data_IF_886064976624
#
_entry.id   IF_886064976624
#
_cell.length_a   1.000
_cell.length_b   1.000
_cell.length_c   1.000
_cell.angle_alpha   90.00
_cell.angle_beta   90.00
_cell.angle_gamma   90.00
#
_symmetry.space_group_name_H-M   'P 1'
#
loop_
_entity.id
_entity.type
_entity.pdbx_description
1 polymer ?
#
# COMPACT_ATOMS: atom_id res chain seq x y z
N UNK A 1 -55.10 -52.64 -49.24
CA UNK A 1 -53.36 -52.95 -49.01
C UNK A 1 -52.77 -51.77 -48.57
N UNK A 2 -52.61 -51.18 -47.17
CA UNK A 2 -51.81 -49.95 -46.90
C UNK A 2 -50.67 -50.74 -45.88
N UNK A 3 -49.23 -51.11 -46.36
CA UNK A 3 -48.05 -51.12 -46.15
C UNK A 3 -48.15 -50.04 -45.04
N UNK A 4 -48.06 -50.13 -43.63
CA UNK A 4 -47.44 -49.08 -42.59
C UNK A 4 -46.01 -49.23 -42.21
N UNK A 5 -44.78 -48.29 -42.45
CA UNK A 5 -43.47 -48.68 -42.13
C UNK A 5 -43.84 -48.20 -40.93
N UNK A 6 -42.83 -48.26 -40.00
CA UNK A 6 -42.56 -48.29 -38.65
C UNK A 6 -41.21 -48.02 -38.89
N UNK A 7 -40.49 -46.42 -38.44
CA UNK A 7 -39.28 -46.29 -38.85
C UNK A 7 -39.02 -45.88 -37.16
N UNK A 8 -38.49 -47.18 -36.65
CA UNK A 8 -37.49 -47.08 -35.70
C UNK A 8 -36.36 -46.10 -35.43
N UNK A 9 -36.66 -45.36 -34.89
CA UNK A 9 -35.76 -44.08 -34.51
C UNK A 9 -34.82 -44.57 -33.12
N UNK A 10 -33.61 -44.97 -33.63
CA UNK A 10 -32.37 -45.10 -32.82
C UNK A 10 -31.91 -44.16 -32.08
N UNK A 11 -32.32 -43.54 -30.99
CA UNK A 11 -31.95 -42.70 -30.20
C UNK A 11 -30.36 -42.79 -30.01
N UNK A 12 -29.24 -42.84 -30.30
CA UNK A 12 -27.93 -42.74 -29.90
C UNK A 12 -27.82 -41.82 -28.75
N UNK A 13 -27.83 -41.73 -27.68
CA UNK A 13 -27.44 -41.23 -26.38
C UNK A 13 -26.24 -41.13 -26.21
N UNK A 14 -25.22 -40.61 -27.13
CA UNK A 14 -23.96 -40.32 -27.09
C UNK A 14 -23.68 -39.74 -25.81
N UNK A 15 -23.30 -41.09 -25.11
CA UNK A 15 -22.77 -40.68 -23.77
C UNK A 15 -21.14 -39.90 -23.94
N UNK A 16 -21.26 -38.63 -24.18
CA UNK A 16 -19.36 -37.83 -23.93
C UNK A 16 -18.46 -38.24 -22.55
N UNK A 17 -18.30 -39.71 -22.66
CA UNK A 17 -17.41 -40.07 -21.02
C UNK A 17 -16.66 -38.59 -20.99
N UNK A 18 -16.73 -37.70 -20.84
CA UNK A 18 -15.73 -37.03 -19.99
C UNK A 18 -14.70 -37.83 -19.29
N UNK A 19 -13.44 -37.95 -19.80
CA UNK A 19 -12.54 -38.40 -18.98
C UNK A 19 -12.31 -37.49 -17.57
N UNK A 20 -12.68 -38.25 -16.45
CA UNK A 20 -12.18 -37.11 -15.31
C UNK A 20 -11.08 -36.50 -15.52
N UNK A 21 -10.92 -35.36 -15.22
CA UNK A 21 -9.48 -34.53 -15.61
C UNK A 21 -8.47 -35.45 -13.97
N UNK A 22 -7.27 -35.41 -14.96
CA UNK A 22 -6.29 -35.95 -13.85
C UNK A 22 -4.97 -35.02 -14.19
N UNK A 23 -4.48 -35.35 -12.99
CA UNK A 23 -2.65 -34.76 -12.30
C UNK A 23 -3.16 -33.06 -11.90
N UNK A 24 -4.52 -32.43 -12.02
CA UNK A 24 -4.53 -31.48 -10.99
C UNK A 24 -5.05 -31.97 -9.47
N UNK A 25 -5.17 -29.94 -9.11
CA UNK A 25 -5.77 -30.49 -7.46
C UNK A 25 -6.43 -29.09 -7.42
N UNK A 26 -7.41 -29.36 -6.62
CA UNK A 26 -8.75 -28.36 -6.13
C UNK A 26 -8.55 -28.15 -4.64
N UNK A 27 -9.14 -26.87 -4.26
CA UNK A 27 -9.53 -26.71 -3.13
C UNK A 27 -10.33 -27.45 -2.90
N UNK A 28 -10.40 -28.01 -1.11
CA UNK A 28 -11.86 -28.74 -0.75
C UNK A 28 -12.80 -27.94 -0.31
N UNK A 29 -12.88 -26.52 -0.13
CA UNK A 29 -13.31 -25.42 0.49
C UNK A 29 -13.76 -24.77 -0.69
N UNK A 30 -13.95 -24.67 -1.77
CA UNK A 30 -13.63 -23.30 -3.00
C UNK A 30 -12.17 -22.55 -2.64
N UNK A 31 -12.32 -22.08 -3.63
CA UNK A 31 -10.97 -21.27 -3.65
C UNK A 31 -10.29 -20.19 -2.83
N UNK A 32 -9.11 -20.41 -2.32
CA UNK A 32 -8.70 -19.94 -0.72
C UNK A 32 -7.82 -18.56 -0.98
N UNK A 33 -8.71 -17.67 -0.42
CA UNK A 33 -7.87 -16.49 -0.58
C UNK A 33 -7.11 -16.21 0.14
N UNK A 34 -5.86 -15.53 -0.16
CA UNK A 34 -4.65 -15.16 0.29
C UNK A 34 -4.34 -13.41 0.54
N UNK A 35 -4.20 -12.85 1.67
CA UNK A 35 -4.51 -11.51 1.81
C UNK A 35 -2.82 -11.31 2.10
N UNK A 36 -2.17 -9.96 1.82
CA UNK A 36 -0.86 -9.58 1.68
C UNK A 36 -1.49 -8.32 2.15
N UNK A 37 -1.75 -8.22 3.58
CA UNK A 37 -2.35 -7.10 3.93
C UNK A 37 -0.70 -6.00 5.44
N UNK A 38 -0.81 -4.61 4.10
CA UNK A 38 0.15 -3.96 5.32
C UNK A 38 -0.11 -2.16 5.58
N UNK A 39 0.89 -2.32 6.15
CA UNK A 39 0.72 -0.74 6.64
C UNK A 39 1.95 -0.35 6.88
N UNK A 40 2.29 0.86 5.78
CA UNK A 40 3.87 1.50 5.55
C UNK A 40 3.65 2.79 6.18
N UNK A 41 5.13 3.53 6.35
CA UNK A 41 5.61 4.69 6.33
C UNK A 41 6.66 4.93 5.63
N UNK A 42 6.74 5.71 4.46
CA UNK A 42 7.88 6.31 3.80
C UNK A 42 8.38 7.51 4.28
N UNK A 43 9.77 7.31 4.03
CA UNK A 43 10.37 8.54 4.30
C UNK A 43 10.61 9.19 3.40
N UNK A 44 11.27 10.53 3.30
CA UNK A 44 11.32 11.50 2.38
C UNK A 44 11.93 10.01 1.09
N UNK A 45 13.13 9.39 1.16
CA UNK A 45 14.30 8.87 0.21
C UNK A 45 12.83 7.64 -0.17
N UNK A 46 12.12 7.07 0.01
CA UNK A 46 10.92 5.92 -0.49
C UNK A 46 9.97 6.81 -1.51
N UNK A 47 9.75 7.98 -1.22
CA UNK A 47 8.59 8.58 -1.80
C UNK A 47 8.99 9.58 -2.88
N UNK A 48 10.39 9.12 -3.46
CA UNK A 48 11.19 9.86 -4.91
C UNK A 48 10.77 9.02 -6.13
N UNK A 49 10.26 9.84 -7.38
CA UNK A 49 9.76 9.27 -8.12
C UNK A 49 11.41 8.30 -9.06
N UNK A 50 11.21 6.97 -8.99
CA UNK A 50 11.55 6.23 -9.27
C UNK A 50 12.94 5.02 -8.24
N UNK A 51 11.82 5.19 -6.51
CA UNK A 51 12.32 4.41 -5.86
C UNK A 51 11.58 3.37 -6.09
N UNK A 52 11.90 2.25 -5.54
CA UNK A 52 11.31 1.00 -4.81
C UNK A 52 11.79 0.57 -3.62
N UNK A 53 10.06 0.66 -2.89
CA UNK A 53 10.25 0.07 -1.86
C UNK A 53 9.80 -1.66 -1.31
N UNK A 54 10.93 -2.28 -0.79
CA UNK A 54 10.23 -3.23 -0.72
C UNK A 54 9.65 -3.79 0.70
N UNK A 55 8.14 -4.15 0.96
CA UNK A 55 7.55 -4.67 1.88
C UNK A 55 7.15 -5.96 2.08
N UNK A 56 7.98 -6.89 2.91
CA UNK A 56 7.44 -8.05 3.60
C UNK A 56 6.24 -8.12 4.82
N UNK A 57 5.21 -9.04 3.38
CA UNK A 57 4.14 -9.28 4.18
C UNK A 57 3.99 -11.28 4.54
N UNK A 58 3.91 -11.49 6.17
CA UNK A 58 4.25 -12.32 6.95
C UNK A 58 2.96 -12.85 7.28
N UNK A 59 1.97 -13.38 6.42
CA UNK A 59 0.35 -13.95 6.91
C UNK A 59 1.17 -15.25 7.64
N UNK A 60 1.81 -15.42 9.08
CA UNK A 60 1.74 -16.88 9.62
C UNK A 60 0.87 -18.06 9.62
N UNK A 61 1.08 -18.54 9.15
CA UNK A 61 0.14 -20.23 8.91
C UNK A 61 -0.75 -20.45 8.67
N UNK A 62 -1.14 -19.91 7.31
CA UNK A 62 -1.99 -19.89 6.18
C UNK A 62 -1.96 -20.74 5.56
N UNK A 63 -2.66 -22.20 5.64
CA UNK A 63 -2.49 -23.16 4.99
C UNK A 63 -4.20 -23.47 4.75
N UNK A 64 -4.45 -24.56 3.72
CA UNK A 64 -5.58 -24.59 3.40
C UNK A 64 -5.45 -26.39 3.08
N UNK A 65 -6.66 -26.93 2.47
CA UNK A 65 -6.76 -28.25 2.13
C UNK A 65 -7.09 -28.12 0.61
N UNK A 66 -6.88 -29.33 0.12
CA UNK A 66 -7.31 -29.81 -1.26
C UNK A 66 -7.11 -31.24 -1.85
N UNK A 67 -7.57 -31.52 -3.14
CA UNK A 67 -7.47 -32.61 -3.38
C UNK A 67 -6.86 -32.68 -4.72
N UNK A 68 -5.77 -33.79 -4.94
CA UNK A 68 -5.10 -33.86 -6.34
C UNK A 68 -5.17 -35.40 -6.94
N UNK A 69 -6.03 -35.18 -8.19
CA UNK A 69 -6.43 -36.15 -8.99
C UNK A 69 -5.05 -36.75 -9.42
N UNK A 70 -5.12 -37.98 -9.54
CA UNK A 70 -3.67 -39.13 -9.95
C UNK A 70 -4.16 -39.22 -10.96
N UNK A 71 -2.80 -39.10 -12.03
CA UNK A 71 -2.90 -39.50 -13.31
C UNK A 71 -3.44 -40.83 -13.99
N UNK A 72 -4.25 -41.61 -14.82
CA UNK A 72 -4.34 -42.80 -15.34
C UNK A 72 -3.18 -43.10 -15.76
N UNK A 73 -3.35 -44.76 -15.22
CA UNK A 73 -2.26 -45.23 -15.70
C UNK A 73 -1.20 -46.61 -14.20
N UNK A 74 -0.72 -46.74 -14.28
CA UNK A 74 0.16 -48.03 -12.87
C UNK A 74 0.35 -46.25 -11.85
N UNK A 75 0.37 -47.46 -11.01
CA UNK A 75 0.91 -46.70 -9.65
C UNK A 75 2.27 -45.72 -9.55
N UNK A 76 2.40 -44.21 -9.20
CA UNK A 76 3.39 -43.60 -9.05
C UNK A 76 2.98 -42.85 -7.90
N UNK A 77 4.63 -42.90 -7.61
CA UNK A 77 4.84 -41.81 -6.10
C UNK A 77 5.17 -40.43 -6.74
N UNK A 78 4.67 -39.40 -6.13
CA UNK A 78 5.17 -37.74 -7.03
C UNK A 78 5.44 -37.57 -5.47
N UNK A 79 7.33 -36.52 -5.21
CA UNK A 79 6.91 -36.47 -3.77
C UNK A 79 7.32 -34.55 -3.93
N UNK A 80 6.55 -34.17 -4.43
CA UNK A 80 6.07 -33.00 -4.65
C UNK A 80 4.65 -32.47 -5.88
N UNK A 81 4.20 -31.18 -5.48
CA UNK A 81 3.17 -30.69 -6.24
C UNK A 81 3.55 -29.40 -7.33
N UNK A 82 3.53 -29.16 -8.47
CA UNK A 82 4.10 -28.31 -9.13
C UNK A 82 3.07 -27.26 -8.98
N UNK A 83 3.50 -25.72 -8.30
CA UNK A 83 3.09 -24.26 -8.40
C UNK A 83 2.88 -23.84 -9.56
N UNK A 84 2.10 -22.79 -9.75
CA UNK A 84 1.99 -22.16 -11.15
C UNK A 84 1.32 -20.68 -11.20
N UNK A 85 1.23 -19.59 -10.91
CA UNK A 85 1.08 -18.18 -11.06
C UNK A 85 1.18 -17.55 -11.95
N UNK A 86 -0.32 -17.22 -12.29
CA UNK A 86 -0.81 -16.43 -13.36
C UNK A 86 -0.98 -15.18 -12.79
N UNK A 87 -0.42 -14.09 -13.55
CA UNK A 87 -1.48 -12.51 -13.19
C UNK A 87 -2.87 -12.79 -13.17
N UNK A 88 -3.28 -11.59 -12.42
CA UNK A 88 -4.68 -11.34 -13.34
C UNK A 88 -4.92 -10.23 -14.13
N UNK A 89 -5.63 -10.87 -15.58
CA UNK A 89 -5.43 -10.21 -16.32
C UNK A 89 -6.28 -8.91 -16.50
N UNK A 90 -6.73 -8.31 -15.59
CA UNK A 90 -7.48 -7.22 -15.49
C UNK A 90 -5.72 -6.03 -15.16
N UNK A 91 -5.05 -6.18 -14.41
CA UNK A 91 -3.92 -5.78 -14.01
C UNK A 91 -3.05 -5.02 -15.29
N UNK A 92 -2.37 -3.86 -15.52
CA UNK A 92 -1.71 -3.42 -16.51
C UNK A 92 -0.70 -3.81 -16.81
N UNK A 93 0.33 -4.18 -17.61
CA UNK A 93 1.71 -4.77 -17.38
C UNK A 93 2.58 -3.02 -17.15
N UNK A 94 3.61 -3.05 -16.19
CA UNK A 94 4.20 -1.77 -16.14
C UNK A 94 6.14 -1.83 -16.19
N UNK A 95 6.23 -3.18 -16.75
CA UNK A 95 7.24 -3.57 -17.47
C UNK A 95 8.18 -4.08 -16.34
N UNK A 96 9.24 -4.00 -16.28
CA UNK A 96 9.85 -5.52 -15.29
C UNK A 96 11.14 -4.39 -14.67
N UNK A 97 11.61 -4.70 -13.07
CA UNK A 97 13.16 -4.27 -12.62
C UNK A 97 13.61 -5.10 -11.86
N UNK A 98 14.69 -5.79 -12.26
CA UNK A 98 15.60 -6.55 -11.10
C UNK A 98 14.84 -8.36 -11.04
N UNK A 99 14.21 -8.48 -12.11
CA UNK A 99 13.66 -9.70 -12.81
C UNK A 99 11.96 -9.94 -11.81
N UNK A 100 11.81 -8.99 -11.29
CA UNK A 100 10.34 -8.81 -10.91
C UNK A 100 9.44 -8.03 -12.02
N UNK A 101 8.29 -8.47 -12.57
CA UNK A 101 7.16 -7.96 -13.29
C UNK A 101 6.69 -6.81 -12.47
N UNK A 102 5.96 -5.57 -12.79
CA UNK A 102 5.58 -4.36 -12.08
C UNK A 102 4.27 -4.47 -12.76
N UNK A 103 3.36 -4.01 -12.84
CA UNK A 103 1.58 -3.44 -12.89
C UNK A 103 1.28 -2.23 -12.33
N UNK A 104 0.47 -1.48 -12.99
CA UNK A 104 -0.38 -0.45 -12.88
C UNK A 104 -1.18 -0.71 -11.69
N UNK A 105 -1.05 0.35 -10.52
CA UNK A 105 -2.07 -0.22 -9.42
C UNK A 105 -2.50 1.34 -9.44
N UNK A 106 -1.91 2.26 -9.40
CA UNK A 106 -2.39 3.73 -9.63
C UNK A 106 -1.77 4.72 -9.79
N UNK A 107 -2.14 5.83 -10.05
CA UNK A 107 -1.39 7.15 -10.83
C UNK A 107 0.03 7.13 -9.94
N UNK A 108 0.17 6.63 -8.78
CA UNK A 108 1.36 7.43 -8.05
C UNK A 108 2.42 6.39 -8.03
N UNK A 109 2.19 4.96 -7.80
CA UNK A 109 2.62 3.77 -7.82
C UNK A 109 1.95 2.09 -8.69
N UNK A 110 3.45 2.00 -9.15
CA UNK A 110 3.22 0.07 -9.69
C UNK A 110 3.71 -0.92 -8.54
N UNK A 111 2.94 -1.57 -8.79
CA UNK A 111 3.27 -2.99 -8.11
C UNK A 111 4.08 -3.85 -8.41
N UNK A 112 4.66 -4.85 -7.88
CA UNK A 112 5.56 -6.09 -7.91
C UNK A 112 5.63 -6.82 -7.02
N UNK A 113 5.61 -8.01 -7.47
CA UNK A 113 5.01 -9.16 -6.20
C UNK A 113 5.93 -10.46 -6.64
N UNK A 114 6.23 -10.87 -5.17
CA UNK A 114 6.59 -11.79 -5.31
C UNK A 114 6.22 -13.29 -3.79
N UNK A 115 5.72 -14.17 -4.21
CA UNK A 115 4.72 -15.28 -2.89
C UNK A 115 6.03 -16.04 -2.64
N UNK A 116 5.35 -16.78 -1.53
CA UNK A 116 6.73 -17.76 -0.81
C UNK A 116 5.86 -19.14 -1.48
N UNK A 117 6.77 -19.65 -2.08
CA UNK A 117 6.36 -21.61 -2.49
C UNK A 117 7.35 -22.24 -1.48
N UNK A 118 6.68 -23.12 -0.70
CA UNK A 118 7.36 -23.85 0.15
C UNK A 118 8.58 -24.53 -0.70
N UNK A 119 9.62 -24.39 -0.25
CA UNK A 119 10.87 -25.38 -0.68
C UNK A 119 11.59 -24.92 -1.95
N UNK A 120 11.10 -23.51 -2.31
CA UNK A 120 11.49 -23.17 -3.36
C UNK A 120 12.00 -21.42 -2.46
N UNK A 121 11.43 -21.16 -1.91
CA UNK A 121 11.26 -19.60 -1.46
C UNK A 121 10.27 -18.25 -2.21
N UNK A 122 11.02 -17.23 -1.73
CA UNK A 122 9.89 -16.50 -2.47
C UNK A 122 10.77 -16.13 -4.01
N UNK A 123 9.22 -16.15 -4.66
CA UNK A 123 9.38 -16.49 -6.33
C UNK A 123 8.36 -14.89 -6.73
N UNK A 124 9.07 -15.03 -7.92
CA UNK A 124 8.31 -13.51 -8.72
C UNK A 124 7.58 -14.01 -9.22
N UNK A 125 6.41 -13.49 -9.59
CA UNK A 125 4.85 -13.48 -10.47
C UNK A 125 5.22 -12.71 -11.38
N UNK A 126 4.61 -13.66 -12.64
CA UNK A 126 4.48 -14.95 -13.02
C UNK A 126 5.49 -15.79 -13.09
N UNK A 127 4.75 -17.46 -12.46
CA UNK A 127 5.96 -18.37 -12.64
C UNK A 127 4.90 -19.42 -13.74
N UNK A 128 5.53 -20.49 -13.47
CA UNK A 128 5.21 -21.86 -13.97
C UNK A 128 6.02 -23.30 -13.76
N UNK A 129 4.91 -24.14 -12.88
CA UNK A 129 5.16 -25.16 -12.82
C UNK A 129 6.32 -25.34 -11.78
N UNK A 130 6.78 -24.47 -10.35
CA UNK A 130 7.75 -24.63 -9.77
C UNK A 130 7.19 -25.55 -8.88
N UNK A 131 8.27 -26.55 -8.21
CA UNK A 131 8.03 -27.85 -7.91
C UNK A 131 8.28 -27.23 -6.00
N UNK A 132 7.07 -27.54 -5.21
CA UNK A 132 6.78 -26.77 -4.32
C UNK A 132 7.11 -28.42 -3.10
N UNK A 133 8.30 -28.67 -2.81
CA UNK A 133 8.22 -29.42 -2.08
C UNK A 133 7.73 -29.83 -0.66
N UNK A 134 6.48 -30.88 -0.67
CA UNK A 134 6.18 -31.04 0.70
C UNK A 134 7.07 -32.12 1.50
N UNK A 135 8.17 -32.94 1.69
CA UNK A 135 8.93 -33.47 2.01
C UNK A 135 8.27 -34.87 2.55
N UNK A 136 6.77 -35.19 1.88
CA UNK A 136 6.12 -36.20 1.90
C UNK A 136 5.60 -36.73 0.59
N UNK A 137 6.01 -37.82 0.29
CA UNK A 137 5.95 -38.21 -1.52
C UNK A 137 4.03 -38.42 -1.33
N UNK A 138 3.80 -38.09 -2.38
CA UNK A 138 2.05 -38.46 -2.41
C UNK A 138 2.27 -39.79 -3.71
N UNK A 139 1.45 -40.80 -2.98
CA UNK A 139 1.55 -42.17 -3.53
C UNK A 139 -0.37 -42.39 -4.17
N UNK A 140 0.13 -41.79 -5.60
CA UNK A 140 -1.00 -42.03 -6.24
C UNK A 140 -1.72 -43.74 -7.14
N UNK A 141 -2.53 -43.70 -7.19
CA UNK A 141 -3.09 -45.29 -7.42
C UNK A 141 -4.04 -44.54 -8.98
N UNK A 142 -4.15 -44.99 -10.12
CA UNK A 142 -4.78 -45.28 -11.24
C UNK A 142 -6.42 -44.58 -10.30
N UNK A 143 -6.95 -43.27 -11.21
CA UNK A 143 -8.26 -42.87 -10.53
C UNK A 143 -8.79 -42.36 -8.85
N UNK A 144 -7.72 -42.67 -8.37
CA UNK A 144 -7.54 -41.95 -6.95
C UNK A 144 -7.32 -40.57 -6.81
N UNK A 145 -7.75 -40.24 -5.82
CA UNK A 145 -7.13 -38.50 -5.30
C UNK A 145 -6.59 -38.42 -4.55
N UNK A 146 -5.61 -37.99 -3.93
CA UNK A 146 -5.01 -37.75 -2.86
C UNK A 146 -5.16 -36.12 -2.15
N UNK A 147 -5.49 -36.40 -1.17
CA UNK A 147 -5.70 -34.83 0.08
C UNK A 147 -4.40 -34.21 0.01
N UNK A 148 -4.09 -33.22 0.12
CA UNK A 148 -3.20 -32.37 0.71
C UNK A 148 -3.24 -31.44 1.44
N UNK A 149 -1.80 -30.33 1.69
CA UNK A 149 -2.11 -29.36 2.63
C UNK A 149 -0.90 -28.20 1.14
N UNK A 150 -1.83 -26.98 1.48
CA UNK A 150 -1.14 -26.17 1.04
C UNK A 150 -0.47 -24.85 1.74
N UNK A 151 0.44 -24.21 1.73
CA UNK A 151 1.41 -23.28 2.11
C UNK A 151 0.88 -21.98 1.18
N UNK A 152 1.50 -22.32 0.50
CA UNK A 152 2.62 -21.39 -1.22
C UNK A 152 1.19 -20.41 -1.12
N UNK A 153 1.76 -19.12 -1.28
CA UNK A 153 0.88 -17.88 -1.58
C UNK A 153 0.08 -17.30 -0.04
N UNK A 154 0.78 -17.85 1.07
CA UNK A 154 0.31 -17.43 2.35
C UNK A 154 1.18 -16.05 2.65
N UNK A 155 2.65 -16.11 2.43
CA UNK A 155 3.51 -14.85 2.26
C UNK A 155 3.98 -14.73 1.84
N UNK A 156 4.26 -12.91 1.23
CA UNK A 156 4.93 -12.57 0.44
C UNK A 156 5.89 -10.87 0.59
N UNK A 157 6.09 -10.77 -0.70
CA UNK A 157 7.23 -9.69 -0.80
C UNK A 157 6.32 -8.65 -1.87
N UNK A 158 6.15 -7.52 -1.41
CA UNK A 158 5.18 -6.79 -1.97
C UNK A 158 6.47 -5.32 -2.61
N UNK A 159 6.39 -5.26 -4.05
CA UNK A 159 7.13 -3.60 -4.27
C UNK A 159 6.30 -3.12 -4.57
N UNK A 160 6.95 -1.95 -3.96
CA UNK A 160 5.96 -0.43 -4.67
C UNK A 160 6.86 0.57 -5.34
N UNK A 161 6.98 0.66 -6.29
CA UNK A 161 8.14 1.98 -7.30
C UNK A 161 6.54 3.28 -7.44
N UNK A 162 7.41 3.74 -7.14
CA UNK A 162 6.65 5.14 -6.77
C UNK A 162 7.30 5.43 -8.67
N UNK A 163 6.16 6.23 -8.91
CA UNK A 163 6.39 6.60 -10.41
C UNK A 163 6.30 8.35 -10.10
N UNK A 164 5.46 8.82 -9.20
CA UNK A 164 5.40 10.19 -8.56
C UNK A 164 4.73 10.08 -7.31
N UNK A 165 5.86 10.85 -7.04
CA UNK A 165 6.08 11.20 -5.38
C UNK A 165 4.05 11.84 -4.94
N UNK A 166 3.81 11.22 -3.54
CA UNK A 166 2.42 11.77 -2.92
C UNK A 166 2.70 12.12 -1.42
N UNK A 167 1.48 12.71 -1.09
CA UNK A 167 1.79 13.08 0.56
C UNK A 167 0.66 12.88 1.17
N UNK A 168 0.65 12.74 2.36
CA UNK A 168 -0.28 12.08 2.90
C UNK A 168 -0.76 10.72 3.29
N UNK A 169 -2.11 10.04 3.01
CA UNK A 169 -2.07 9.03 3.02
C UNK A 169 -2.62 7.78 2.13
N UNK A 170 -1.50 7.16 1.01
CA UNK A 170 -2.78 6.38 0.30
C UNK A 170 -2.72 5.12 0.49
N UNK A 171 -4.41 5.01 0.05
CA UNK A 171 -4.97 3.89 0.75
C UNK A 171 -5.08 2.80 -1.10
N UNK A 172 -4.30 1.01 -0.72
CA UNK A 172 -4.52 0.47 -1.48
C UNK A 172 -5.34 -0.26 -1.68
N UNK A 173 -6.67 -0.46 -2.48
CA UNK A 173 -7.90 -1.08 -1.95
C UNK A 173 -7.53 -2.53 -2.22
N UNK A 174 -8.17 -3.56 -1.16
CA UNK A 174 -8.04 -4.87 -2.39
C UNK A 174 -7.89 -5.18 -4.11
N UNK A 175 -6.78 -5.87 -4.01
CA UNK A 175 -6.36 -5.44 -5.21
C UNK A 175 -5.55 -7.07 -5.66
N UNK A 176 -6.78 -8.02 -6.39
CA UNK A 176 -6.34 -9.26 -6.70
C UNK A 176 -5.20 -9.52 -7.57
N UNK A 177 -3.95 -9.37 -7.40
CA UNK A 177 -2.73 -9.45 -8.22
C UNK A 177 -2.67 -10.80 -9.21
N UNK A 178 -2.61 -12.17 -8.45
CA UNK A 178 -2.44 -13.87 -9.01
C UNK A 178 -3.41 -14.39 -8.40
N UNK A 179 -3.58 -15.53 -9.94
CA UNK A 179 -4.23 -16.80 -9.33
C UNK A 179 -2.96 -17.73 -9.13
N UNK A 180 -3.01 -18.47 -8.05
CA UNK A 180 -2.38 -19.68 -7.59
C UNK A 180 -2.79 -21.12 -8.39
N UNK A 181 -2.23 -22.17 -9.23
CA UNK A 181 -2.69 -23.30 -9.78
C UNK A 181 -1.72 -24.18 -9.26
N UNK A 182 -2.47 -25.39 -8.92
CA UNK A 182 -1.26 -26.82 -8.75
C UNK A 182 -1.86 -28.05 -9.59
N UNK A 183 -0.62 -29.02 -9.89
CA UNK A 183 -0.36 -29.93 -9.88
C UNK A 183 -0.02 -31.08 -9.85
N UNK A 184 -0.13 -32.33 -10.01
CA UNK A 184 1.14 -33.20 -9.43
C UNK A 184 2.05 -33.59 -10.87
N UNK A 185 1.88 -32.94 -11.57
CA UNK A 185 2.46 -32.87 -13.05
C UNK A 185 3.10 -31.98 -13.49
N UNK A 186 4.30 -31.86 -13.83
CA UNK A 186 4.70 -30.71 -14.24
C UNK A 186 4.26 -30.56 -16.06
N UNK A 187 3.91 -31.79 -16.94
CA UNK A 187 3.16 -31.00 -17.88
C UNK A 187 1.99 -30.92 -18.20
N UNK A 188 0.95 -31.20 -16.76
CA UNK A 188 -0.64 -30.84 -16.90
C UNK A 188 -0.81 -29.44 -16.62
N UNK A 189 -2.03 -28.65 -17.43
CA UNK A 189 -2.24 -27.43 -17.09
C UNK A 189 -3.56 -27.77 -16.60
N UNK A 190 -3.42 -26.74 -15.03
CA UNK A 190 -4.68 -26.83 -14.43
C UNK A 190 -5.91 -25.44 -14.45
N UNK A 191 -6.93 -25.51 -15.04
CA UNK A 191 -8.33 -24.40 -14.95
C UNK A 191 -8.55 -24.27 -13.93
N UNK A 192 -8.11 -25.42 -12.53
CA UNK A 192 -8.66 -25.05 -11.38
C UNK A 192 -7.80 -23.98 -10.23
N UNK A 193 -8.53 -23.21 -9.86
CA UNK A 193 -7.56 -21.85 -9.57
C UNK A 193 -7.39 -22.62 -7.77
N UNK A 194 -6.76 -22.83 -6.97
CA UNK A 194 -6.72 -23.35 -5.85
C UNK A 194 -6.81 -22.02 -4.80
N UNK A 195 -6.20 -21.30 -5.04
CA UNK A 195 -5.86 -19.86 -4.37
C UNK A 195 -5.71 -18.13 -5.45
N UNK A 196 -5.91 -17.81 -4.46
CA UNK A 196 -5.37 -16.21 -5.17
C UNK A 196 -4.69 -15.71 -4.12
N UNK A 197 -4.39 -14.25 -4.49
CA UNK A 197 -3.19 -13.51 -3.42
C UNK A 197 -3.81 -11.83 -3.82
N UNK A 198 -4.48 -11.28 -3.04
CA UNK A 198 -5.03 -10.16 -2.94
C UNK A 198 -4.19 -9.50 -2.22
N UNK A 199 -3.24 -8.23 -2.58
CA UNK A 199 -2.51 -6.98 -2.04
C UNK A 199 -3.68 -6.15 -1.51
N UNK A 200 -3.42 -5.42 -0.01
CA UNK A 200 -4.31 -4.36 0.42
C UNK A 200 -3.63 -3.66 1.42
N UNK A 201 -3.51 -1.91 1.44
CA UNK A 201 -2.85 -1.79 2.66
C UNK A 201 -2.58 -0.22 2.41
N UNK A 202 -1.76 0.46 3.49
CA UNK A 202 -2.05 1.90 3.29
C UNK A 202 -0.55 2.01 3.48
N UNK A 203 0.16 3.34 3.13
CA UNK A 203 1.39 3.61 2.66
C UNK A 203 1.09 5.47 3.20
N UNK A 204 1.76 6.01 4.20
CA UNK A 204 1.41 7.31 5.19
C UNK A 204 2.74 7.90 5.04
N UNK A 205 2.92 9.02 4.00
CA UNK A 205 4.11 10.07 4.07
C UNK A 205 3.62 11.41 4.86
N UNK A 206 4.42 11.08 5.69
CA UNK A 206 4.38 12.10 6.82
C UNK A 206 4.62 13.82 6.81
N UNK A 207 4.45 14.87 6.89
CA UNK A 207 4.67 15.87 6.39
C UNK A 207 5.29 16.51 7.65
N UNK A 208 6.32 17.20 8.19
CA UNK A 208 6.75 18.04 8.85
C UNK A 208 7.35 19.29 8.56
N UNK A 209 7.12 20.25 9.55
CA UNK A 209 7.71 21.41 9.40
C UNK A 209 8.75 21.88 11.02
N UNK A 210 9.94 22.20 10.25
CA UNK A 210 10.40 22.90 11.69
C UNK A 210 10.96 24.27 11.29
N UNK A 211 10.43 25.23 12.46
CA UNK A 211 11.02 26.72 12.47
C UNK A 211 12.05 26.67 12.90
N UNK A 212 13.03 27.63 11.97
CA UNK A 212 14.54 27.55 12.97
C UNK A 212 15.45 26.72 13.42
N UNK A 213 14.99 25.84 12.47
CA UNK A 213 15.39 24.72 12.87
C UNK A 213 15.75 23.92 14.84
N UNK A 214 14.16 24.10 14.91
CA UNK A 214 13.82 24.07 16.13
C UNK A 214 14.29 25.01 17.07
N UNK A 215 15.23 26.03 17.03
CA UNK A 215 15.38 26.85 18.04
C UNK A 215 14.64 28.32 18.52
N UNK A 216 14.29 28.49 19.78
CA UNK A 216 13.76 29.44 20.16
C UNK A 216 13.77 30.64 19.18
N UNK A 217 12.74 31.36 19.26
CA UNK A 217 13.12 32.93 18.42
C UNK A 217 13.16 33.65 19.84
N UNK A 218 13.47 34.37 19.45
CA UNK A 218 14.03 35.39 20.80
C UNK A 218 13.72 36.98 20.28
N UNK A 219 12.51 37.49 20.92
CA UNK A 219 12.71 39.29 20.84
C UNK A 219 13.08 39.67 22.18
N UNK A 220 14.23 39.87 22.32
CA UNK A 220 14.94 41.34 23.04
C UNK A 220 14.64 42.34 23.32
N UNK A 221 13.71 43.06 23.48
CA UNK A 221 12.99 44.64 23.80
C UNK A 221 13.98 45.32 24.35
N UNK A 222 15.10 44.74 25.16
CA UNK A 222 15.80 45.44 26.47
C UNK A 222 15.13 45.81 26.94
N UNK A 223 15.52 46.67 28.01
CA UNK A 223 15.29 47.46 29.35
C UNK A 223 14.49 48.85 28.48
N UNK A 224 12.94 48.60 28.86
CA UNK A 224 12.17 50.03 28.41
C UNK A 224 11.28 50.64 29.42
N UNK A 225 11.91 51.80 29.63
CA UNK A 225 11.75 53.07 31.00
C UNK A 225 10.34 53.14 30.34
N UNK A 226 9.25 53.35 31.75
CA UNK A 226 7.88 53.51 31.99
C UNK A 226 8.08 54.80 31.30
N UNK A 227 8.92 55.63 31.76
CA UNK A 227 8.54 57.38 31.06
C UNK A 227 8.54 57.34 29.48
N UNK A 228 9.22 55.92 28.65
CA UNK A 228 9.14 55.96 27.15
C UNK A 228 7.23 55.68 26.70
N UNK A 229 6.32 55.13 27.60
CA UNK A 229 5.28 54.47 27.32
C UNK A 229 4.56 56.20 26.95
N UNK A 230 3.38 55.96 26.21
CA UNK A 230 2.32 57.31 25.96
C UNK A 230 1.28 57.15 27.11
N UNK A 231 1.38 58.36 27.39
CA UNK A 231 -0.11 58.11 28.78
C UNK A 231 -1.47 57.91 28.02
N UNK A 232 -1.26 57.90 26.57
CA UNK A 232 -2.32 57.14 25.93
C UNK A 232 -2.80 56.21 25.43
N UNK A 233 -3.91 55.21 25.74
CA UNK A 233 -4.15 53.52 26.04
C UNK A 233 -3.70 53.28 24.37
N UNK A 234 -3.20 52.32 23.69
CA UNK A 234 -2.97 52.20 22.80
C UNK A 234 -1.96 52.33 21.66
N UNK A 235 -1.49 53.58 22.17
CA UNK A 235 -0.41 54.08 21.32
C UNK A 235 1.27 53.36 21.37
N UNK A 236 1.56 52.89 20.14
CA UNK A 236 2.71 52.17 19.99
C UNK A 236 3.89 53.02 20.38
N UNK A 237 5.08 52.57 20.97
CA UNK A 237 6.49 52.93 21.09
C UNK A 237 7.00 52.51 19.32
N UNK A 238 7.34 53.64 19.25
CA UNK A 238 7.97 53.48 17.09
C UNK A 238 9.00 52.77 17.45
N UNK A 239 9.77 53.47 18.24
CA UNK A 239 11.61 53.25 18.09
C UNK A 239 11.98 51.55 18.92
N UNK A 240 10.76 50.73 19.01
CA UNK A 240 10.93 49.63 19.91
C UNK A 240 9.94 48.65 19.02
N UNK A 241 10.60 48.62 17.33
CA UNK A 241 10.23 47.64 16.50
C UNK A 241 11.43 46.93 16.40
N UNK A 242 10.82 45.16 16.94
CA UNK A 242 12.26 44.30 16.38
C UNK A 242 11.71 43.43 14.95
N UNK A 243 12.31 43.18 14.25
CA UNK A 243 12.12 42.27 12.73
C UNK A 243 13.05 41.75 12.94
N UNK A 244 12.51 39.74 12.56
CA UNK A 244 13.38 38.83 12.48
C UNK A 244 12.74 38.20 11.01
N UNK A 245 13.54 37.23 10.07
CA UNK A 245 13.74 36.24 9.49
C UNK A 245 13.41 35.05 10.40
N UNK A 246 11.89 34.35 9.96
CA UNK A 246 12.11 33.29 10.22
C UNK A 246 11.79 32.11 9.04
N UNK A 247 13.37 31.15 8.83
CA UNK A 247 13.10 30.23 8.39
C UNK A 247 11.90 28.59 8.78
N UNK A 248 11.31 28.42 7.76
CA UNK A 248 10.70 26.75 8.05
C UNK A 248 11.37 26.59 6.85
N UNK A 249 11.45 24.91 7.38
CA UNK A 249 12.31 23.52 6.65
C UNK A 249 11.03 22.73 6.64
N UNK A 250 10.13 22.50 5.56
CA UNK A 250 9.53 21.22 5.39
C UNK A 250 9.95 20.44 4.47
N UNK A 251 9.85 19.24 5.39
CA UNK A 251 9.93 17.74 4.39
C UNK A 251 8.44 16.80 3.70
N UNK A 252 8.81 16.47 2.71
CA UNK A 252 7.39 15.72 2.21
C UNK A 252 6.41 16.61 1.64
N UNK A 253 6.70 18.05 1.73
CA UNK A 253 5.61 19.20 1.23
C UNK A 253 5.74 18.83 -0.92
N UNK A 254 4.51 19.21 -0.96
CA UNK A 254 4.18 19.43 -2.95
C UNK A 254 4.42 20.54 -3.17
N UNK A 255 4.87 20.83 -4.61
CA UNK A 255 5.28 22.47 -4.70
C UNK A 255 3.66 23.17 -4.16
N UNK A 256 2.19 22.64 -4.42
CA UNK A 256 1.05 23.12 -4.60
C UNK A 256 0.26 22.99 -2.98
N UNK A 257 1.32 22.64 -1.62
CA UNK A 257 0.77 22.49 -0.64
C UNK A 257 0.97 24.26 0.01
N UNK A 258 -0.22 24.13 0.62
CA UNK A 258 0.06 25.43 1.61
C UNK A 258 0.32 25.47 2.99
N UNK A 259 0.84 26.23 3.60
CA UNK A 259 1.41 26.33 4.72
C UNK A 259 1.00 27.29 5.57
N UNK A 260 -0.16 27.02 6.98
CA UNK A 260 -0.76 27.77 7.40
C UNK A 260 -0.07 27.88 8.51
N UNK A 261 0.23 29.78 9.13
CA UNK A 261 1.39 29.39 10.14
C UNK A 261 0.29 30.06 11.16
N UNK A 262 0.17 29.58 12.82
CA UNK A 262 -0.70 29.95 13.29
C UNK A 262 -0.41 31.19 14.87
N UNK A 263 -0.04 32.09 15.73
CA UNK A 263 0.50 32.76 16.41
C UNK A 263 -0.53 32.19 17.46
N UNK A 264 -0.13 31.15 18.29
CA UNK A 264 -0.68 31.24 19.72
C UNK A 264 0.05 31.72 20.71
N UNK A 265 -0.62 32.34 21.49
CA UNK A 265 -0.69 33.70 22.94
C UNK A 265 -1.14 33.91 23.24
N UNK A 266 -1.22 34.30 24.82
CA UNK A 266 -2.30 34.99 25.73
C UNK A 266 -2.72 36.09 24.83
N UNK A 267 -4.07 36.35 25.16
CA UNK A 267 -3.93 37.74 23.91
C UNK A 267 -4.35 38.74 25.68
N UNK A 268 -4.66 39.74 25.15
CA UNK A 268 -4.65 41.19 26.32
C UNK A 268 -6.38 40.92 26.39
N UNK A 269 -6.93 41.16 27.63
CA UNK A 269 -8.19 41.28 27.72
C UNK A 269 -9.09 42.24 26.89
N UNK A 270 -8.75 43.38 26.58
CA UNK A 270 -9.14 44.31 25.91
C UNK A 270 -9.10 44.51 24.61
N UNK A 271 -8.07 43.51 24.05
CA UNK A 271 -7.41 43.41 22.74
C UNK A 271 -7.08 42.26 22.16
N UNK A 272 -7.50 41.61 21.61
CA UNK A 272 -7.73 40.14 21.43
C UNK A 272 -6.05 40.33 20.35
N UNK A 273 -5.98 41.24 19.71
CA UNK A 273 -4.53 41.39 18.35
C UNK A 273 -3.52 41.78 18.98
N UNK A 274 -3.44 41.64 20.89
CA UNK A 274 -2.04 42.00 21.20
C UNK A 274 -1.71 40.51 22.05
N UNK A 275 -0.80 40.46 22.33
CA UNK A 275 0.14 39.26 23.30
C UNK A 275 -0.08 40.19 24.49
N UNK A 276 -0.33 39.15 25.43
CA UNK A 276 -0.25 39.96 26.81
C UNK A 276 0.72 39.68 27.27
N UNK A 277 1.61 40.73 28.51
CA UNK A 277 2.80 40.73 28.69
C UNK A 277 2.73 39.80 30.31
N UNK A 278 3.59 40.35 31.36
CA UNK A 278 3.34 40.54 32.99
C UNK A 278 3.05 41.39 33.38
N UNK A 279 3.19 42.49 32.15
CA UNK A 279 2.70 43.67 33.00
C UNK A 279 1.45 44.08 31.81
N UNK A 280 -0.01 43.79 32.93
CA UNK A 280 -1.26 44.38 32.20
C UNK A 280 -1.33 45.51 31.43
N UNK A 281 -0.94 46.76 31.71
CA UNK A 281 -0.40 47.83 31.22
C UNK A 281 0.29 47.28 29.63
N UNK A 282 0.84 46.60 29.35
CA UNK A 282 1.84 46.27 27.80
C UNK A 282 1.60 45.22 27.02
N UNK A 283 0.67 45.39 26.19
CA UNK A 283 0.81 44.68 24.82
C UNK A 283 1.95 44.35 23.80
N UNK A 284 2.38 43.07 23.04
CA UNK A 284 2.69 43.00 22.23
C UNK A 284 2.37 43.06 20.78
N UNK A 285 2.03 43.63 19.64
CA UNK A 285 1.56 43.64 18.63
C UNK A 285 2.64 42.93 17.29
N UNK A 286 1.69 41.61 16.62
CA UNK A 286 3.12 41.00 15.78
C UNK A 286 2.38 41.65 14.29
N UNK A 287 3.39 41.72 13.49
CA UNK A 287 2.91 41.84 11.94
C UNK A 287 3.54 40.93 11.00
N UNK A 288 2.98 40.49 10.05
CA UNK A 288 4.30 39.89 8.74
C UNK A 288 4.82 41.02 8.19
N UNK A 289 5.07 39.91 7.00
CA UNK A 289 5.92 41.02 6.34
C UNK A 289 5.55 42.18 4.86
N UNK A 290 4.36 41.49 5.24
CA UNK A 290 3.34 42.85 4.19
C UNK A 290 2.65 43.95 5.45
N UNK A 291 3.03 43.84 6.54
CA UNK A 291 2.72 44.57 7.75
C UNK A 291 1.25 44.81 7.85
N UNK A 292 0.51 43.27 8.45
CA UNK A 292 -0.28 43.29 8.39
C UNK A 292 -0.45 42.66 9.48
N UNK A 293 -1.77 43.09 10.46
CA UNK A 293 -1.57 42.83 12.06
C UNK A 293 -1.70 41.05 12.37
N UNK A 294 -1.41 40.57 12.72
CA UNK A 294 -0.89 39.14 13.36
C UNK A 294 -2.24 38.62 14.38
N UNK A 295 -3.13 38.61 14.67
CA UNK A 295 -4.25 38.38 15.34
C UNK A 295 -3.81 36.82 16.02
N UNK A 296 -3.20 37.06 17.67
CA UNK A 296 -3.18 35.64 18.49
C UNK A 296 -4.09 35.02 18.72
N UNK A 297 -4.09 33.48 18.28
CA UNK A 297 -4.51 32.65 17.82
C UNK A 297 -5.88 32.46 16.93
N UNK A 298 -5.82 33.46 16.09
CA UNK A 298 -6.26 33.73 14.72
C UNK A 298 -5.46 32.61 13.49
N UNK A 299 -6.39 32.47 12.49
CA UNK A 299 -5.53 31.96 11.31
C UNK A 299 -5.44 32.95 10.45
N UNK A 300 -3.20 32.82 10.24
CA UNK A 300 -3.01 33.56 9.60
C UNK A 300 -2.90 33.21 8.13
N UNK A 301 -3.80 33.93 6.92
CA UNK A 301 -3.48 33.07 5.55
C UNK A 301 -2.56 33.67 5.24
N UNK A 302 -1.44 32.69 5.47
CA UNK A 302 0.20 33.38 4.12
C UNK A 302 -0.39 32.37 3.00
N UNK A 303 -0.60 33.05 1.64
CA UNK A 303 -0.53 32.47 0.85
C UNK A 303 1.08 32.09 0.43
N UNK A 304 1.55 30.98 0.00
CA UNK A 304 2.38 30.56 -0.32
C UNK A 304 3.58 31.72 -1.04
N UNK A 305 4.69 31.80 -0.75
CA UNK A 305 6.43 32.06 -1.11
C UNK A 305 6.54 31.27 -1.79
N UNK A 306 6.60 31.58 -3.30
CA UNK A 306 7.45 30.60 -4.40
C UNK A 306 8.76 30.47 -3.65
N UNK A 307 8.87 29.22 -3.72
CA UNK A 307 10.26 28.57 -3.39
C UNK A 307 11.05 28.32 -4.53
#
# INVERSE_FOLDING_TARGET
MKLQYWLLALLTCVFYAHAAPTGYCVPDNGKYHNYLNFTEQFSITDNIAGTTTLINVNNNNTSFKGTCYCLTGPNQSYDHTYITSVVNPALVPAGSRNNVAYFNLNENVDIGLLVYILGVGYTAVPFDHLPNKTGTPYQCHSGVSSATTFYSGGSGQVYLYVKKAFTGVMTIPATLVANIYATIDPRTVSNEIISDVIVQGTVTVPQSCEIDEGQAIVFDFNKILASEFSSTKGKALTDRKITRTVNIKCTNMMFYDKLDATLHASAVASDNSMIATDNEDVGIKVYDKYNREVNTNGRSEEHTSEL
#
